data_IF_541056679337
#
_entry.id   IF_541056679337
#
_cell.length_a   1.000
_cell.length_b   1.000
_cell.length_c   1.000
_cell.angle_alpha   90.00
_cell.angle_beta   90.00
_cell.angle_gamma   90.00
#
_symmetry.space_group_name_H-M   'P 1'
#
loop_
_entity.id
_entity.type
_entity.pdbx_description
1 polymer ?
#
# COMPACT_ATOMS: atom_id res chain seq x y z
N UNK A 1 9.60 16.17 -3.88
CA UNK A 1 11.21 16.81 -3.82
C UNK A 1 11.28 17.89 -4.90
N UNK A 2 11.99 18.60 -4.19
CA UNK A 2 12.40 19.71 -5.39
C UNK A 2 13.22 19.50 -6.50
N UNK A 3 14.12 20.16 -6.95
CA UNK A 3 15.38 20.12 -8.20
C UNK A 3 16.65 19.36 -7.57
N UNK A 4 17.16 19.99 -6.22
CA UNK A 4 18.32 19.58 -5.60
C UNK A 4 18.18 18.70 -4.57
N UNK A 5 16.83 18.07 -4.19
CA UNK A 5 16.53 17.26 -3.92
C UNK A 5 16.60 15.73 -4.19
N UNK A 6 16.06 16.01 -5.49
CA UNK A 6 15.90 14.99 -6.92
C UNK A 6 17.76 15.00 -7.02
N UNK A 7 18.39 15.75 -7.37
CA UNK A 7 19.79 15.16 -7.48
C UNK A 7 20.33 15.01 -6.41
N UNK A 8 20.46 15.18 -5.37
CA UNK A 8 20.97 14.48 -4.22
C UNK A 8 20.31 13.17 -4.65
N UNK A 9 19.17 12.51 -4.33
CA UNK A 9 18.76 11.63 -4.51
C UNK A 9 19.04 10.38 -5.43
N UNK A 10 19.14 11.10 -6.65
CA UNK A 10 19.33 10.08 -7.83
C UNK A 10 21.23 10.44 -8.11
N UNK A 11 22.18 10.99 -7.92
CA UNK A 11 23.26 10.80 -7.25
C UNK A 11 24.16 9.76 -6.24
N UNK A 12 22.89 10.27 -5.25
CA UNK A 12 23.67 9.18 -3.97
C UNK A 12 23.07 7.92 -4.68
N UNK A 13 21.59 7.52 -5.01
CA UNK A 13 21.46 6.02 -5.63
C UNK A 13 22.26 5.11 -6.28
N UNK A 14 23.67 6.28 -7.25
CA UNK A 14 23.93 5.82 -8.23
C UNK A 14 25.60 5.38 -8.15
N UNK A 15 25.71 5.55 -6.60
CA UNK A 15 27.39 5.86 -5.95
C UNK A 15 27.21 5.23 -4.53
N UNK A 16 26.08 3.97 -4.59
CA UNK A 16 25.99 4.40 -3.31
C UNK A 16 26.84 3.56 -2.15
N UNK A 17 28.34 3.21 -2.49
CA UNK A 17 29.24 2.64 -1.75
C UNK A 17 29.85 3.67 -1.53
N UNK A 18 30.22 5.29 -2.48
CA UNK A 18 31.29 6.33 -2.34
C UNK A 18 31.05 6.78 -0.85
N UNK A 19 31.99 7.17 -0.21
CA UNK A 19 32.19 8.17 1.15
C UNK A 19 32.40 9.64 1.16
N UNK A 20 32.06 9.45 -0.47
CA UNK A 20 32.27 11.55 -0.34
C UNK A 20 31.59 11.47 -2.29
N UNK A 21 30.69 11.99 -1.97
CA UNK A 21 29.92 12.40 -3.71
C UNK A 21 29.09 13.78 -3.96
N UNK A 22 29.62 14.34 -5.07
CA UNK A 22 29.53 15.39 -5.25
C UNK A 22 28.39 15.40 -6.37
N UNK A 23 27.29 16.24 -5.89
CA UNK A 23 26.09 16.25 -6.45
C UNK A 23 25.78 17.63 -7.04
N UNK A 24 25.96 18.00 -8.30
CA UNK A 24 25.53 19.37 -9.18
C UNK A 24 23.98 19.83 -8.37
N UNK A 25 23.87 21.39 -8.18
CA UNK A 25 22.49 21.57 -7.66
C UNK A 25 21.96 22.03 -8.97
N UNK A 26 20.94 21.79 -9.55
CA UNK A 26 20.20 21.74 -11.08
C UNK A 26 19.77 23.42 -10.74
N UNK A 27 19.05 23.65 -9.68
CA UNK A 27 19.21 25.12 -8.95
C UNK A 27 20.15 25.96 -7.91
N UNK A 28 21.22 26.51 -8.31
CA UNK A 28 22.17 27.05 -8.01
C UNK A 28 21.95 27.63 -6.49
N UNK A 29 22.61 27.76 -5.60
CA UNK A 29 22.19 28.44 -4.63
C UNK A 29 22.31 29.85 -4.32
N UNK A 30 21.93 31.22 -3.88
CA UNK A 30 22.84 32.25 -4.71
C UNK A 30 22.93 33.43 -3.37
N UNK A 31 23.84 34.22 -3.53
CA UNK A 31 23.18 35.28 -2.08
C UNK A 31 24.17 36.59 -2.83
N UNK A 32 23.53 37.34 -2.07
CA UNK A 32 24.51 39.11 -1.91
C UNK A 32 24.98 39.32 -1.00
N UNK A 33 26.51 39.81 -1.20
CA UNK A 33 26.96 40.66 0.19
C UNK A 33 28.48 40.80 0.34
N UNK A 34 28.72 41.74 0.93
CA UNK A 34 29.94 42.25 1.30
C UNK A 34 31.56 41.43 2.11
N UNK A 35 30.71 40.25 2.41
CA UNK A 35 31.13 39.20 3.37
C UNK A 35 31.21 38.11 2.54
N UNK A 36 32.19 36.87 2.88
CA UNK A 36 32.85 35.03 2.57
C UNK A 36 31.62 34.44 3.42
N UNK A 37 31.20 35.41 4.44
CA UNK A 37 29.69 34.54 5.40
C UNK A 37 28.60 34.07 4.44
N UNK A 38 28.39 33.04 4.23
CA UNK A 38 27.50 32.40 3.70
C UNK A 38 26.20 32.03 4.92
N UNK A 39 24.70 32.82 3.81
CA UNK A 39 23.91 32.84 4.94
C UNK A 39 23.02 31.76 5.76
N UNK A 40 22.38 31.96 7.05
CA UNK A 40 21.49 31.28 7.48
C UNK A 40 20.96 30.58 6.91
N UNK A 41 20.07 30.84 5.69
CA UNK A 41 18.93 30.54 4.81
C UNK A 41 19.63 29.69 3.85
N UNK A 42 20.84 30.16 3.30
CA UNK A 42 21.28 29.27 2.07
C UNK A 42 21.92 28.09 3.03
N UNK A 43 22.55 28.05 4.22
CA UNK A 43 22.94 26.60 4.59
C UNK A 43 21.66 25.70 5.02
N UNK A 44 20.47 26.36 5.52
CA UNK A 44 19.33 25.86 5.76
C UNK A 44 18.90 25.21 4.43
N UNK A 45 19.30 25.49 2.92
CA UNK A 45 18.30 25.06 1.61
C UNK A 45 19.34 24.46 1.85
N UNK A 46 21.05 24.23 1.12
CA UNK A 46 21.73 22.97 1.29
C UNK A 46 21.27 21.98 2.22
N UNK A 47 21.35 22.08 3.65
CA UNK A 47 21.04 20.92 4.22
C UNK A 47 19.42 20.35 3.98
N UNK A 48 18.35 21.06 3.58
CA UNK A 48 17.57 20.54 3.17
C UNK A 48 17.37 19.56 2.05
N UNK A 49 18.11 20.32 0.77
CA UNK A 49 18.52 19.88 -0.29
C UNK A 49 18.73 18.12 0.22
N UNK A 50 19.90 18.26 1.26
CA UNK A 50 20.67 16.71 1.40
C UNK A 50 19.44 15.84 2.04
N UNK A 51 19.41 16.17 3.38
CA UNK A 51 18.23 15.85 4.00
C UNK A 51 16.87 14.79 3.66
N UNK A 52 16.47 16.22 2.51
CA UNK A 52 15.27 15.51 1.96
C UNK A 52 15.53 14.47 0.70
N UNK A 53 16.71 14.78 -0.08
CA UNK A 53 16.63 13.71 -1.00
C UNK A 53 17.72 12.33 -0.64
N UNK A 54 18.34 12.32 0.67
CA UNK A 54 18.85 11.17 1.62
C UNK A 54 17.41 10.49 2.19
N UNK A 55 16.42 10.99 2.50
CA UNK A 55 15.49 10.59 3.26
C UNK A 55 14.36 9.94 2.39
N UNK A 56 13.99 10.51 1.06
CA UNK A 56 13.17 9.95 0.12
C UNK A 56 14.11 8.73 -0.12
N UNK A 57 15.28 8.62 -0.26
CA UNK A 57 16.42 7.66 -0.91
C UNK A 57 16.28 6.22 0.13
N UNK A 58 16.33 6.40 1.29
CA UNK A 58 16.24 5.70 2.03
C UNK A 58 14.76 4.88 2.23
N UNK A 59 13.70 5.57 1.91
CA UNK A 59 12.45 5.23 2.45
C UNK A 59 12.24 4.34 1.07
N UNK A 60 12.48 4.90 -0.03
CA UNK A 60 12.29 4.04 -1.32
C UNK A 60 13.09 3.18 -1.39
N UNK A 61 14.29 3.06 -1.08
CA UNK A 61 15.34 1.82 -0.59
C UNK A 61 15.62 1.77 0.40
N UNK A 62 14.93 0.90 1.15
CA UNK A 62 15.36 0.50 2.85
C UNK A 62 16.84 -0.56 2.68
N UNK A 63 16.66 -1.00 1.49
CA UNK A 63 18.27 -2.07 1.47
C UNK A 63 19.15 -1.22 1.66
N UNK A 64 19.25 0.43 1.62
CA UNK A 64 20.50 1.46 1.83
C UNK A 64 20.06 1.64 3.46
N UNK A 65 20.33 0.54 3.91
CA UNK A 65 20.33 1.09 5.40
C UNK A 65 21.25 1.50 5.97
N UNK A 66 22.77 1.86 5.81
CA UNK A 66 23.62 2.16 6.59
C UNK A 66 24.09 3.43 6.82
N UNK A 67 23.41 4.28 6.27
CA UNK A 67 22.93 5.57 5.92
C UNK A 67 22.33 6.23 7.65
N UNK A 68 23.42 6.16 8.39
CA UNK A 68 22.60 6.70 9.76
C UNK A 68 23.43 8.41 9.90
N UNK A 69 23.29 9.40 9.02
CA UNK A 69 23.38 11.17 8.88
C UNK A 69 24.83 10.72 7.89
N UNK A 70 24.82 12.70 8.25
CA UNK A 70 25.69 12.77 6.45
C UNK A 70 26.83 14.36 7.36
N UNK A 71 27.89 14.64 6.13
CA UNK A 71 28.06 15.53 6.70
C UNK A 71 28.70 16.38 5.18
N UNK A 72 28.17 17.41 5.03
CA UNK A 72 28.51 18.22 3.98
C UNK A 72 29.43 19.17 3.87
N UNK A 73 30.32 19.27 2.66
CA UNK A 73 31.01 20.35 2.14
C UNK A 73 30.92 21.00 0.96
N UNK A 74 31.13 22.24 0.62
CA UNK A 74 30.51 23.35 -0.62
C UNK A 74 31.45 23.96 -0.67
N UNK A 75 31.74 24.32 -1.89
CA UNK A 75 32.27 25.88 -2.38
C UNK A 75 31.56 26.40 -2.74
N UNK A 76 32.14 27.68 -3.35
CA UNK A 76 31.13 28.79 -4.13
C UNK A 76 32.26 29.90 -5.17
N UNK A 77 31.67 29.93 -5.66
CA UNK A 77 32.20 31.40 -6.92
C UNK A 77 31.48 32.58 -6.57
N UNK A 78 32.32 33.58 -6.90
CA UNK A 78 31.76 34.88 -6.75
C UNK A 78 32.23 35.96 -7.94
N UNK A 79 32.03 36.83 -8.04
CA UNK A 79 31.70 38.30 -8.44
C UNK A 79 31.48 39.37 -8.53
N UNK A 80 32.26 40.38 -8.39
CA UNK A 80 31.87 41.69 -8.16
C UNK A 80 30.76 42.38 -8.80
N UNK A 81 29.93 43.24 -7.92
CA UNK A 81 28.92 44.07 -8.11
C UNK A 81 28.81 45.69 -7.88
N UNK A 82 28.47 46.45 -8.24
CA UNK A 82 27.95 47.73 -8.19
C UNK A 82 28.45 47.82 -6.17
N UNK A 83 27.71 46.82 -5.59
CA UNK A 83 27.21 47.06 -4.36
C UNK A 83 28.07 45.58 -3.16
N UNK A 84 28.88 45.56 -3.70
CA UNK A 84 29.55 44.08 -2.94
C UNK A 84 29.88 43.18 -4.14
N UNK A 85 29.41 41.67 -3.60
CA UNK A 85 29.88 40.52 -4.83
C UNK A 85 28.49 39.50 -4.76
N UNK A 86 28.43 38.85 -5.60
CA UNK A 86 27.62 37.67 -5.57
C UNK A 86 28.18 36.72 -5.62
N UNK A 87 27.25 35.79 -5.27
CA UNK A 87 28.34 34.39 -5.12
C UNK A 87 27.09 33.36 -5.30
N UNK A 88 27.52 32.20 -5.61
CA UNK A 88 27.01 30.98 -5.76
C UNK A 88 27.33 29.69 -5.42
N UNK A 89 26.77 29.08 -5.22
CA UNK A 89 26.80 27.28 -4.89
C UNK A 89 26.26 26.74 -6.08
N UNK A 90 27.11 25.61 -6.69
CA UNK A 90 26.36 25.25 -7.84
C UNK A 90 26.61 23.37 -8.06
N UNK A 91 27.37 23.01 -6.53
CA UNK A 91 27.37 21.73 -6.07
C UNK A 91 27.49 21.62 -4.53
N UNK A 92 27.77 20.70 -3.87
CA UNK A 92 27.53 19.90 -3.11
C UNK A 92 28.08 18.70 -2.66
N UNK A 93 29.28 18.12 -1.61
CA UNK A 93 29.66 17.36 -1.81
C UNK A 93 28.73 16.52 0.06
N UNK A 94 28.50 15.53 -0.46
CA UNK A 94 27.77 14.73 0.59
C UNK A 94 28.22 13.13 1.06
N UNK A 95 28.72 13.23 2.15
CA UNK A 95 29.60 12.21 3.05
C UNK A 95 28.69 11.25 3.76
N UNK A 96 27.87 10.34 3.09
CA UNK A 96 27.42 9.25 4.19
C UNK A 96 27.83 9.14 5.01
N UNK A 97 27.14 8.78 6.55
CA UNK A 97 27.93 8.31 7.69
C UNK A 97 27.20 6.65 8.24
N UNK A 98 28.60 6.20 8.47
CA UNK A 98 27.56 4.57 8.59
C UNK A 98 27.37 4.90 9.93
N UNK A 99 26.90 3.90 10.45
CA UNK A 99 26.41 3.43 12.27
C UNK A 99 27.73 2.71 12.68
N UNK A 100 28.08 3.42 13.33
CA UNK A 100 30.24 2.79 13.65
C UNK A 100 29.68 1.89 14.64
N UNK A 101 28.47 1.85 15.75
CA UNK A 101 28.00 0.92 16.93
C UNK A 101 27.48 -0.66 16.16
N UNK A 102 27.27 -0.79 14.81
CA UNK A 102 27.28 -1.79 13.86
C UNK A 102 28.12 -2.21 13.08
N UNK A 103 28.79 -1.25 12.44
CA UNK A 103 29.83 -1.49 10.93
C UNK A 103 31.15 -0.87 11.84
N UNK A 104 32.30 -1.87 11.74
CA UNK A 104 33.44 -1.34 11.54
C UNK A 104 34.10 0.12 10.64
N UNK A 105 33.62 -0.72 9.53
CA UNK A 105 34.01 0.06 8.05
C UNK A 105 33.14 -0.02 7.35
N UNK A 106 33.04 0.24 5.80
CA UNK A 106 32.32 0.51 4.46
C UNK A 106 32.25 -1.09 4.21
N UNK A 107 33.65 -2.39 4.13
CA UNK A 107 33.58 -3.45 3.42
C UNK A 107 32.68 -4.38 4.51
N UNK A 108 32.48 -4.00 5.81
CA UNK A 108 31.47 -4.74 6.77
C UNK A 108 30.23 -4.31 6.12
N UNK A 109 29.78 -3.22 5.99
CA UNK A 109 28.68 -2.56 5.37
C UNK A 109 27.92 -3.34 4.34
N UNK A 110 29.05 -3.25 3.32
CA UNK A 110 29.39 -4.45 2.00
C UNK A 110 28.94 -5.81 2.37
N UNK A 111 29.65 -6.11 2.89
CA UNK A 111 29.69 -7.67 3.28
C UNK A 111 27.97 -8.29 4.02
N UNK A 112 27.59 -7.22 4.57
CA UNK A 112 25.58 -6.95 5.19
C UNK A 112 25.53 -7.13 4.35
N UNK A 113 25.26 -5.97 3.30
CA UNK A 113 24.30 -5.51 2.18
C UNK A 113 24.53 -6.85 0.97
N UNK A 114 25.68 -7.74 0.46
CA UNK A 114 25.30 -8.69 -0.08
C UNK A 114 25.09 -10.27 0.41
N UNK A 115 25.26 -10.24 1.86
CA UNK A 115 24.46 -11.54 2.78
C UNK A 115 23.13 -11.49 2.66
N UNK A 116 22.49 -10.11 3.31
CA UNK A 116 21.22 -9.03 3.30
C UNK A 116 20.72 -10.07 2.26
N UNK A 117 21.08 -9.46 0.83
CA UNK A 117 20.42 -9.56 -0.65
C UNK A 117 20.35 -10.84 -1.13
N UNK A 118 21.39 -11.96 -0.62
CA UNK A 118 21.36 -13.09 -0.77
C UNK A 118 20.43 -14.10 -0.18
N UNK A 119 19.75 -13.20 1.15
CA UNK A 119 18.83 -13.80 1.59
C UNK A 119 17.20 -13.69 1.21
N UNK A 120 17.46 -12.01 0.52
CA UNK A 120 16.18 -11.84 0.43
C UNK A 120 15.87 -12.40 -0.78
N UNK A 121 16.79 -12.64 -2.12
CA UNK A 121 16.95 -13.50 -3.05
C UNK A 121 16.31 -14.51 -2.95
N UNK A 122 16.62 -15.39 -2.05
CA UNK A 122 16.18 -16.99 -1.59
C UNK A 122 15.16 -17.06 -1.01
N UNK A 123 14.45 -16.30 -1.11
CA UNK A 123 12.78 -15.67 -0.43
C UNK A 123 11.92 -16.18 -1.55
N UNK A 124 11.33 -17.42 -1.88
CA UNK A 124 10.29 -17.30 -2.64
C UNK A 124 9.13 -17.11 -2.54
N UNK A 125 8.32 -15.79 -2.47
CA UNK A 125 6.70 -15.21 -2.10
C UNK A 125 6.31 -16.01 -2.79
N UNK A 126 5.48 -16.87 -2.14
CA UNK A 126 4.31 -17.45 -2.38
C UNK A 126 2.56 -16.52 -2.56
N UNK A 127 1.84 -17.51 -3.37
CA UNK A 127 0.65 -16.88 -3.43
C UNK A 127 0.24 -16.34 -4.94
N UNK A 128 -1.23 -16.88 -5.36
CA UNK A 128 -1.10 -16.49 -6.86
C UNK A 128 -1.72 -15.45 -6.46
N UNK A 129 -2.53 -14.55 -5.57
CA UNK A 129 -3.38 -12.97 -5.85
C UNK A 129 -2.37 -12.30 -4.89
N UNK A 130 -2.29 -11.01 -5.15
CA UNK A 130 -1.67 -10.07 -4.25
C UNK A 130 -2.02 -10.45 -2.64
N UNK A 131 -2.87 -10.71 -2.28
CA UNK A 131 -3.39 -10.91 -0.78
C UNK A 131 -2.43 -12.21 -0.75
N UNK A 132 -2.52 -13.12 -0.96
CA UNK A 132 -1.42 -14.18 -0.65
C UNK A 132 0.01 -13.32 -0.45
N UNK A 133 0.29 -12.74 -1.19
CA UNK A 133 1.65 -13.03 -1.57
C UNK A 133 2.34 -11.93 -0.47
N UNK A 134 1.29 -10.78 0.11
CA UNK A 134 1.46 -9.77 0.97
C UNK A 134 1.04 -10.48 2.04
N UNK A 135 0.55 -11.27 2.57
CA UNK A 135 0.02 -12.50 3.82
C UNK A 135 1.40 -13.68 4.27
N UNK A 136 1.70 -13.69 3.11
CA UNK A 136 3.07 -14.61 3.62
C UNK A 136 4.28 -13.60 3.44
N UNK A 137 4.56 -12.23 2.85
CA UNK A 137 5.28 -11.52 3.36
C UNK A 137 5.21 -11.03 4.65
N UNK A 138 3.90 -11.01 5.10
CA UNK A 138 3.71 -10.37 7.02
C UNK A 138 4.24 -11.69 7.84
N UNK A 139 3.47 -13.23 7.17
CA UNK A 139 3.57 -14.11 8.03
C UNK A 139 5.50 -14.86 8.15
N UNK A 140 5.79 -14.33 7.15
CA UNK A 140 7.30 -14.54 6.99
C UNK A 140 8.03 -13.72 8.06
N UNK A 141 7.82 -12.65 7.76
CA UNK A 141 8.56 -11.51 8.68
C UNK A 141 8.26 -12.03 10.43
N UNK A 142 6.91 -12.10 10.39
CA UNK A 142 6.53 -12.02 12.17
C UNK A 142 7.08 -13.26 12.81
N UNK A 143 7.05 -14.36 11.79
CA UNK A 143 7.43 -15.85 12.30
C UNK A 143 9.47 -15.66 12.59
N UNK A 144 10.09 -14.78 11.87
CA UNK A 144 11.19 -14.99 11.56
C UNK A 144 12.36 -14.38 12.71
N UNK A 145 11.43 -12.88 13.20
CA UNK A 145 11.91 -12.44 14.30
C UNK A 145 11.50 -12.22 15.63
N UNK A 146 12.57 -11.82 16.87
CA UNK A 146 12.12 -11.50 18.07
C UNK A 146 12.05 -9.74 18.26
N UNK A 147 10.85 -9.19 18.63
CA UNK A 147 11.16 -7.88 19.03
C UNK A 147 12.54 -7.61 20.43
N UNK A 148 13.40 -6.49 19.97
CA UNK A 148 14.39 -6.69 20.58
C UNK A 148 13.78 -5.27 21.46
N UNK A 149 13.31 -5.81 22.62
CA UNK A 149 12.70 -5.19 24.10
C UNK A 149 13.54 -4.11 24.78
N UNK A 150 14.67 -4.85 24.93
CA UNK A 150 16.06 -4.18 25.31
C UNK A 150 16.70 -2.75 24.99
N UNK A 151 16.45 -2.57 23.26
CA UNK A 151 17.13 -2.17 21.81
C UNK A 151 18.87 -2.39 22.29
N UNK A 152 19.04 -3.76 22.42
CA UNK A 152 20.67 -4.03 22.81
C UNK A 152 21.14 -4.31 21.05
N UNK A 153 20.59 -4.48 20.75
CA UNK A 153 20.61 -5.10 18.93
C UNK A 153 21.19 -3.51 18.31
N UNK A 154 22.21 -3.30 17.91
CA UNK A 154 22.97 -2.31 17.52
C UNK A 154 22.43 -1.83 15.68
N UNK A 155 21.88 -3.05 15.22
CA UNK A 155 21.06 -2.59 13.87
C UNK A 155 19.80 -3.23 14.16
N UNK A 156 19.20 -3.13 15.16
CA UNK A 156 17.74 -3.54 15.48
C UNK A 156 17.02 -2.46 14.35
N UNK A 157 16.92 -1.16 13.97
CA UNK A 157 16.49 -0.03 13.67
C UNK A 157 16.40 -0.37 11.72
N UNK A 158 17.20 -1.78 11.43
CA UNK A 158 17.80 -1.92 10.18
C UNK A 158 17.11 -3.36 9.95
N UNK A 159 16.94 -3.02 8.32
CA UNK A 159 16.75 -4.40 7.92
C UNK A 159 17.29 -5.88 7.68
N UNK A 160 18.81 -5.31 8.20
CA UNK A 160 19.68 -6.75 8.38
C UNK A 160 19.41 -7.66 9.23
N UNK A 161 18.78 -6.81 10.81
CA UNK A 161 18.15 -7.48 11.86
C UNK A 161 17.33 -8.27 11.40
N UNK A 162 16.35 -8.08 10.51
CA UNK A 162 15.32 -9.45 10.03
C UNK A 162 16.16 -10.63 9.33
N UNK A 163 17.02 -9.94 8.16
CA UNK A 163 17.47 -11.29 7.68
C UNK A 163 18.53 -11.66 7.70
N UNK A 164 19.64 -11.05 8.84
CA UNK A 164 20.58 -11.94 9.10
C UNK A 164 20.28 -12.19 11.07
N UNK A 165 21.51 -12.73 11.28
CA UNK A 165 21.76 -13.05 12.49
C UNK A 165 21.84 -11.63 13.37
N UNK A 166 21.19 -11.47 15.11
CA UNK A 166 20.24 -12.22 15.53
C UNK A 166 19.29 -12.54 15.41
N UNK A 167 18.49 -11.80 14.37
CA UNK A 167 17.13 -12.03 14.22
C UNK A 167 15.72 -11.03 15.28
N UNK A 168 16.71 -10.05 15.51
CA UNK A 168 15.84 -9.03 16.42
C UNK A 168 15.77 -7.92 16.61
N UNK A 169 14.78 -7.33 16.20
CA UNK A 169 14.69 -5.87 15.57
C UNK A 169 13.45 -5.24 16.22
N UNK A 170 13.36 -4.17 16.10
CA UNK A 170 12.17 -3.39 16.35
C UNK A 170 11.67 -2.77 14.78
N UNK A 171 10.42 -1.55 15.36
CA UNK A 171 9.10 -1.79 14.16
C UNK A 171 9.57 -0.63 12.94
N UNK A 172 11.48 -0.62 12.97
CA UNK A 172 11.67 -0.17 11.62
C UNK A 172 12.04 -1.17 10.62
N UNK A 173 12.97 -2.05 11.90
CA UNK A 173 13.50 -3.02 11.08
C UNK A 173 12.43 -4.10 10.58
N UNK A 174 11.31 -4.07 10.79
CA UNK A 174 9.72 -4.70 10.54
C UNK A 174 9.50 -4.24 9.05
N UNK A 175 8.82 -2.89 9.28
CA UNK A 175 8.35 -2.29 8.43
C UNK A 175 9.45 -2.25 6.92
N UNK A 176 10.86 -1.98 7.13
CA UNK A 176 11.74 -1.53 6.21
C UNK A 176 11.71 -2.93 5.06
N UNK A 177 12.08 -4.73 5.97
CA UNK A 177 12.23 -5.40 5.51
C UNK A 177 10.54 -6.03 4.89
N UNK A 178 9.71 -5.50 5.50
CA UNK A 178 8.19 -5.41 4.71
C UNK A 178 8.18 -5.36 3.55
N UNK A 179 8.81 -3.92 3.13
CA UNK A 179 8.93 -3.15 2.21
C UNK A 179 9.85 -3.56 1.28
N UNK A 180 10.96 -4.08 1.40
CA UNK A 180 11.56 -4.90 0.80
C UNK A 180 10.98 -5.91 0.21
N UNK A 181 10.70 -6.95 0.54
CA UNK A 181 10.17 -8.37 0.03
C UNK A 181 8.71 -7.35 -0.60
N UNK A 182 7.92 -6.63 -0.49
CA UNK A 182 7.09 -6.41 -1.30
C UNK A 182 7.48 -5.56 -2.83
N UNK A 183 8.54 -5.02 -2.52
CA UNK A 183 9.32 -4.32 -3.78
C UNK A 183 9.57 -5.61 -4.56
N UNK A 184 10.22 -7.05 -4.29
CA UNK A 184 11.10 -8.04 -4.40
C UNK A 184 10.00 -8.54 -5.54
N UNK A 185 8.15 -8.59 -5.18
CA UNK A 185 7.09 -8.76 -5.45
C UNK A 185 6.29 -8.34 -6.46
N UNK A 186 7.21 -6.67 -6.53
CA UNK A 186 6.24 -5.86 -7.36
C UNK A 186 5.27 -5.35 -6.65
N UNK A 187 4.66 -5.25 -5.52
CA UNK A 187 3.69 -4.73 -4.88
C UNK A 187 4.11 -3.40 -4.24
N UNK A 188 3.38 -2.41 -4.26
CA UNK A 188 3.44 -1.03 -3.96
C UNK A 188 3.46 -0.99 -2.55
N UNK A 189 3.96 -0.66 -1.64
CA UNK A 189 4.36 -0.70 -0.17
C UNK A 189 5.08 1.09 -0.28
N UNK A 190 4.39 1.87 0.72
CA UNK A 190 5.53 2.51 1.71
C UNK A 190 5.77 2.51 2.66
N UNK A 191 6.91 3.47 3.55
CA UNK A 191 7.46 3.06 5.29
C UNK A 191 6.28 4.59 5.46
N UNK A 192 5.43 3.95 6.13
CA UNK A 192 4.92 4.85 7.66
C UNK A 192 5.80 5.34 8.49
N UNK A 193 5.57 6.55 9.39
CA UNK A 193 6.69 6.67 10.09
C UNK A 193 5.63 8.17 11.11
N UNK A 194 5.87 7.67 12.22
CA UNK A 194 4.82 8.85 12.76
C UNK A 194 4.65 8.34 14.74
N UNK A 195 3.67 8.17 15.17
CA UNK A 195 3.94 8.13 16.53
C UNK A 195 2.58 6.56 16.80
N UNK A 196 3.00 5.61 17.81
CA UNK A 196 1.80 4.77 18.18
C UNK A 196 2.02 4.78 19.37
N UNK A 197 0.58 4.65 20.58
CA UNK A 197 0.77 3.99 21.76
C UNK A 197 1.70 4.94 22.24
N UNK A 198 1.71 6.41 21.93
CA UNK A 198 2.72 7.18 22.42
C UNK A 198 4.18 7.61 22.37
N UNK A 199 4.41 6.76 21.50
CA UNK A 199 5.74 6.26 21.21
C UNK A 199 6.27 6.64 19.63
N UNK A 200 7.23 6.83 19.13
CA UNK A 200 7.75 6.71 18.05
C UNK A 200 7.57 5.61 17.40
N UNK A 201 7.42 5.52 16.15
CA UNK A 201 6.73 4.34 15.28
C UNK A 201 6.58 3.88 13.89
N UNK A 202 7.29 2.80 13.10
CA UNK A 202 6.84 3.10 12.07
C UNK A 202 6.12 1.69 11.48
N UNK A 203 5.35 1.90 10.78
CA UNK A 203 4.05 0.83 9.82
C UNK A 203 4.32 0.48 8.68
N UNK A 204 3.64 -0.23 7.80
CA UNK A 204 3.44 0.51 6.12
C UNK A 204 1.89 0.36 5.47
N UNK A 205 2.17 1.05 4.44
CA UNK A 205 0.77 0.75 3.82
C UNK A 205 0.94 0.60 2.65
N UNK A 206 0.42 -0.54 2.25
CA UNK A 206 0.19 -1.84 1.03
C UNK A 206 -1.25 -1.26 -0.20
N UNK A 207 -0.56 -0.38 -1.26
CA UNK A 207 -1.86 -0.60 -2.43
C UNK A 207 -2.48 -2.17 -3.13
N UNK A 208 -3.36 -2.92 -2.40
CA UNK A 208 -4.11 -3.99 -3.21
C UNK A 208 -4.94 -3.96 -4.07
N UNK A 209 -5.42 -4.72 -4.80
CA UNK A 209 -5.96 -5.04 -6.29
C UNK A 209 -6.68 -4.31 -6.46
N UNK A 210 -7.75 -3.35 -5.91
CA UNK A 210 -8.25 -2.67 -5.78
C UNK A 210 -8.26 -1.12 -6.12
N UNK A 211 -7.17 -1.01 -6.01
CA UNK A 211 -6.30 0.13 -6.14
C UNK A 211 -6.67 0.95 -4.88
N UNK A 212 -6.61 0.76 -3.63
CA UNK A 212 -6.84 1.41 -2.30
C UNK A 212 -5.39 0.95 -1.69
N UNK A 213 -4.85 1.99 -1.16
CA UNK A 213 -4.07 1.21 0.14
C UNK A 213 -4.56 0.95 1.86
N UNK A 214 -4.13 0.30 2.16
CA UNK A 214 -3.98 -0.61 3.70
C UNK A 214 -2.90 -0.44 4.24
N UNK A 215 -3.27 -0.23 5.54
CA UNK A 215 -2.19 -0.26 6.82
C UNK A 215 -1.78 -1.95 6.98
N UNK A 216 -0.64 -2.10 7.32
CA UNK A 216 0.19 -3.22 8.07
C UNK A 216 0.83 -3.01 9.20
N UNK A 217 1.33 -3.75 9.79
CA UNK A 217 1.74 -3.50 10.79
C UNK A 217 2.13 -4.50 11.74
N UNK A 218 3.68 -5.11 11.14
CA UNK A 218 4.03 -6.48 11.51
C UNK A 218 4.51 -6.21 12.56
N UNK A 219 5.33 -5.33 13.37
CA UNK A 219 5.33 -5.09 14.96
C UNK A 219 4.25 -5.66 15.89
N UNK A 220 3.28 -5.17 15.54
CA UNK A 220 1.97 -5.22 16.23
C UNK A 220 1.40 -6.44 16.08
N UNK A 221 1.50 -7.12 15.15
CA UNK A 221 1.23 -8.51 14.47
C UNK A 221 1.96 -9.31 15.31
N UNK A 222 3.32 -9.36 15.54
CA UNK A 222 4.25 -10.44 16.04
C UNK A 222 3.94 -10.46 17.58
N UNK A 223 3.21 -11.70 18.41
CA UNK A 223 2.87 -11.47 19.72
C UNK A 223 3.08 -12.42 19.93
N UNK A 224 4.25 -13.15 19.75
CA UNK A 224 4.54 -14.93 20.17
C UNK A 224 3.63 -16.03 18.99
N UNK A 225 2.99 -15.39 18.72
CA UNK A 225 2.15 -15.75 17.68
C UNK A 225 1.51 -14.70 16.12
N UNK A 226 1.58 -15.01 15.26
CA UNK A 226 0.85 -14.58 13.88
C UNK A 226 0.07 -13.93 14.58
N UNK A 227 -0.61 -12.62 14.09
CA UNK A 227 -1.87 -12.36 14.68
C UNK A 227 -2.30 -11.30 12.76
N UNK A 228 -3.33 -10.88 12.84
CA UNK A 228 -3.55 -10.43 12.03
C UNK A 228 -4.41 -8.83 12.05
N UNK A 229 -4.52 -8.40 13.39
CA UNK A 229 -5.27 -7.05 13.85
C UNK A 229 -5.15 -6.07 12.78
N UNK A 230 -3.59 -5.81 12.48
CA UNK A 230 -2.87 -4.72 11.93
C UNK A 230 -2.89 -5.11 10.25
N UNK A 231 -3.25 -6.44 9.95
CA UNK A 231 -3.05 -6.83 8.86
C UNK A 231 -4.69 -6.12 7.49
N UNK A 232 -3.71 -5.29 6.77
CA UNK A 232 -4.83 -4.52 5.60
C UNK A 232 -5.73 -3.92 6.34
N UNK A 233 -5.42 -3.38 7.00
CA UNK A 233 -6.36 -2.53 7.99
C UNK A 233 -6.93 -1.20 7.61
N UNK A 234 -8.12 -0.69 7.43
CA UNK A 234 -8.53 0.71 6.90
C UNK A 234 -8.37 1.81 8.62
N UNK A 235 -8.08 3.03 7.97
CA UNK A 235 -8.54 4.14 9.38
C UNK A 235 -9.44 3.81 10.05
N UNK A 236 -10.65 3.38 9.25
CA UNK A 236 -11.44 2.90 10.72
C UNK A 236 -11.80 1.49 11.13
N UNK A 237 -11.02 1.03 10.98
CA UNK A 237 -11.04 -0.26 11.59
C UNK A 237 -10.54 -0.38 12.77
N UNK A 238 -11.08 -0.97 13.83
CA UNK A 238 -10.83 -2.14 15.51
C UNK A 238 -9.64 -2.62 15.28
N UNK A 239 -9.31 -2.94 16.63
CA UNK A 239 -8.83 -4.47 16.76
C UNK A 239 -9.39 -4.67 18.54
N UNK A 240 -9.33 -5.49 19.06
CA UNK A 240 -9.27 -6.03 20.05
C UNK A 240 -8.52 -5.70 21.10
N UNK A 241 -7.37 -5.22 20.75
CA UNK A 241 -6.37 -4.39 21.89
C UNK A 241 -6.39 -3.03 21.82
N UNK A 242 -7.55 -2.38 21.20
CA UNK A 242 -7.83 -0.59 21.09
C UNK A 242 -9.07 -0.83 22.26
N UNK A 243 -9.22 0.27 22.83
CA UNK A 243 -10.19 0.62 23.63
C UNK A 243 -11.32 0.83 22.45
N UNK A 244 -12.78 0.68 22.96
CA UNK A 244 -13.94 0.20 22.38
C UNK A 244 -14.50 1.43 21.16
N UNK A 245 -13.06 2.95 21.22
CA UNK A 245 -13.21 3.94 20.44
C UNK A 245 -12.20 4.14 19.80
N UNK A 246 -11.43 3.61 20.00
CA UNK A 246 -10.06 3.56 18.89
C UNK A 246 -9.68 2.85 17.88
N UNK A 247 -9.19 3.24 16.92
CA UNK A 247 -8.87 2.95 15.62
C UNK A 247 -7.86 2.62 14.63
N UNK A 248 -7.73 1.95 13.80
CA UNK A 248 -5.74 2.38 13.24
C UNK A 248 -5.68 3.31 12.92
N UNK A 249 -6.22 4.16 12.46
CA UNK A 249 -5.88 5.92 12.50
C UNK A 249 -6.11 6.91 13.26
N UNK A 250 -6.76 6.31 14.32
CA UNK A 250 -6.56 7.35 15.88
C UNK A 250 -5.30 6.80 16.36
N UNK A 251 -4.75 5.51 16.44
CA UNK A 251 -3.65 4.45 16.75
C UNK A 251 -2.08 5.06 15.94
N UNK A 252 -2.27 5.50 15.21
CA UNK A 252 -0.78 5.53 14.11
C UNK A 252 -1.05 6.84 13.16
N UNK A 253 -0.28 7.89 14.13
CA UNK A 253 -0.34 9.37 13.55
C UNK A 253 0.68 9.88 13.13
N UNK A 254 0.39 9.91 11.54
CA UNK A 254 1.66 9.85 10.65
C UNK A 254 2.36 11.10 10.98
N UNK A 255 3.85 11.61 10.75
CA UNK A 255 4.90 12.36 11.31
C UNK A 255 5.29 12.89 9.83
N UNK A 256 5.87 12.11 9.26
CA UNK A 256 6.64 11.67 7.68
C UNK A 256 7.91 12.55 7.96
N UNK A 257 8.12 12.22 9.46
CA UNK A 257 9.80 12.67 9.64
C UNK A 257 10.74 11.49 9.81
N UNK A 258 11.34 10.82 9.25
CA UNK A 258 12.21 9.63 10.03
C UNK A 258 13.50 10.17 10.16
N UNK A 259 14.24 11.43 9.57
CA UNK A 259 15.59 11.61 9.87
C UNK A 259 15.71 13.06 10.30
N UNK A 260 14.71 13.84 11.10
CA UNK A 260 14.53 15.25 11.13
C UNK A 260 14.32 16.03 10.12
N UNK A 261 14.50 17.64 10.40
CA UNK A 261 14.72 18.28 9.48
C UNK A 261 13.04 19.11 9.20
N UNK A 262 13.36 19.53 8.05
CA UNK A 262 12.32 20.36 7.65
C UNK A 262 11.45 19.52 6.34
N UNK A 263 12.29 18.45 6.05
CA UNK A 263 11.38 17.53 4.62
C UNK A 263 10.36 16.36 5.75
N UNK A 264 9.34 16.38 4.89
CA UNK A 264 8.54 15.72 5.68
C UNK A 264 7.63 14.78 4.42
N UNK A 265 7.90 13.49 4.41
CA UNK A 265 7.14 12.38 3.41
C UNK A 265 5.34 12.90 3.31
N UNK A 266 4.88 12.54 2.66
CA UNK A 266 3.66 12.68 1.87
C UNK A 266 3.31 10.95 1.82
N UNK A 267 2.16 10.33 2.45
CA UNK A 267 1.49 9.34 2.25
C UNK A 267 0.06 9.16 1.33
N UNK A 268 0.31 8.13 0.84
CA UNK A 268 -1.20 7.84 0.00
C UNK A 268 -2.32 7.76 0.89
N UNK A 269 -3.39 7.96 0.48
CA UNK A 269 -4.85 8.39 1.09
C UNK A 269 -4.82 6.32 1.32
N UNK A 270 -4.70 6.35 3.13
CA UNK A 270 -5.60 4.99 3.36
C UNK A 270 -6.81 4.85 3.40
N UNK A 271 -7.47 3.77 2.82
CA UNK A 271 -8.90 3.10 2.60
C UNK A 271 -9.31 3.51 4.33
N UNK A 272 -10.26 3.60 4.29
CA UNK A 272 -11.43 3.90 5.45
C UNK A 272 -11.62 2.65 6.01
N UNK A 273 -11.93 1.67 5.06
CA UNK A 273 -12.47 0.19 5.50
C UNK A 273 -11.18 -0.81 5.12
N UNK A 274 -11.08 -1.86 6.65
CA UNK A 274 -9.96 -2.58 5.98
C UNK A 274 -10.47 -3.23 4.75
N UNK A 275 -9.31 -4.14 4.12
CA UNK A 275 -9.39 -4.93 2.76
C UNK A 275 -10.17 -6.32 3.00
N UNK A 276 -11.04 -6.16 2.09
CA UNK A 276 -11.79 -7.26 1.86
C UNK A 276 -11.42 -7.87 0.19
N UNK A 277 -11.21 -9.07 0.11
CA UNK A 277 -10.43 -10.12 -1.03
C UNK A 277 -11.61 -9.83 -1.82
N UNK A 278 -11.27 -9.29 -2.84
CA UNK A 278 -12.30 -9.53 -4.28
C UNK A 278 -12.77 -11.18 -4.78
N UNK A 279 -13.78 -12.04 -5.03
CA UNK A 279 -14.09 -12.86 -5.39
C UNK A 279 -13.90 -13.15 -6.79
N UNK A 280 -12.88 -13.55 -6.88
CA UNK A 280 -12.34 -13.52 -8.67
C UNK A 280 -13.09 -14.76 -9.39
N UNK A 281 -13.70 -14.46 -10.53
CA UNK A 281 -14.16 -15.20 -11.55
C UNK A 281 -13.59 -16.43 -11.40
N UNK A 282 -14.14 -17.42 -11.73
CA UNK A 282 -13.62 -18.76 -12.25
C UNK A 282 -14.24 -19.29 -13.74
N UNK A 283 -15.47 -18.55 -14.21
CA UNK A 283 -16.06 -18.58 -15.68
C UNK A 283 -16.58 -17.68 -16.03
N UNK A 284 -16.42 -17.83 -17.22
CA UNK A 284 -17.24 -16.45 -17.90
C UNK A 284 -18.78 -15.74 -17.74
N UNK A 285 -19.65 -16.75 -16.93
CA UNK A 285 -20.95 -16.29 -16.43
C UNK A 285 -20.81 -15.32 -15.05
N UNK A 286 -19.75 -14.80 -14.67
CA UNK A 286 -20.25 -13.82 -13.28
C UNK A 286 -18.99 -12.98 -13.42
N UNK A 287 -19.03 -11.79 -12.72
CA UNK A 287 -18.66 -10.57 -12.41
C UNK A 287 -19.00 -9.70 -11.00
N UNK A 288 -18.09 -9.69 -10.45
CA UNK A 288 -18.17 -8.90 -9.14
C UNK A 288 -17.72 -7.15 -8.93
N UNK A 289 -18.65 -6.43 -8.91
CA UNK A 289 -18.82 -4.63 -8.35
C UNK A 289 -18.09 -4.85 -7.01
N UNK A 290 -17.01 -4.90 -6.77
CA UNK A 290 -16.61 -4.52 -5.43
C UNK A 290 -16.76 -3.26 -4.64
N UNK A 291 -17.19 -1.85 -5.66
CA UNK A 291 -18.10 -0.76 -4.69
C UNK A 291 -19.20 -0.76 -4.25
N UNK A 292 -19.80 -1.76 -4.89
CA UNK A 292 -21.31 -1.59 -4.74
C UNK A 292 -21.31 -2.95 -3.92
N UNK A 293 -20.45 -3.61 -3.47
CA UNK A 293 -20.85 -5.30 -3.52
C UNK A 293 -21.98 -6.18 -4.15
N UNK A 294 -22.05 -6.05 -5.18
CA UNK A 294 -22.61 -7.03 -6.19
C UNK A 294 -21.90 -8.14 -6.95
N UNK A 295 -22.67 -9.39 -7.15
CA UNK A 295 -22.24 -10.08 -7.58
C UNK A 295 -22.84 -10.50 -8.86
N UNK A 296 -22.47 -10.22 -9.85
CA UNK A 296 -23.49 -10.88 -11.34
C UNK A 296 -23.25 -12.01 -11.55
N UNK A 297 -24.44 -12.80 -11.55
CA UNK A 297 -24.49 -14.08 -12.60
C UNK A 297 -25.28 -14.00 -13.76
N UNK A 298 -25.09 -14.72 -14.72
CA UNK A 298 -25.55 -15.08 -16.04
C UNK A 298 -26.32 -16.47 -15.60
N UNK A 299 -28.06 -16.11 -16.28
CA UNK A 299 -28.88 -17.41 -16.30
C UNK A 299 -28.19 -18.50 -16.30
N UNK A 300 -28.90 -19.95 -15.69
CA UNK A 300 -28.20 -21.02 -15.26
C UNK A 300 -26.83 -20.70 -14.67
N UNK A 301 -26.29 -19.89 -14.29
CA UNK A 301 -24.79 -20.22 -13.22
C UNK A 301 -25.77 -20.53 -11.76
N UNK A 302 -24.80 -20.95 -11.07
CA UNK A 302 -24.19 -20.75 -9.37
C UNK A 302 -23.50 -20.06 -8.93
N UNK A 303 -23.85 -19.49 -7.71
CA UNK A 303 -22.95 -18.76 -7.01
C UNK A 303 -21.79 -19.38 -6.67
N UNK A 304 -22.15 -21.02 -6.51
CA UNK A 304 -21.02 -21.56 -6.25
C UNK A 304 -20.03 -22.26 -7.45
N UNK A 305 -20.60 -22.14 -8.76
CA UNK A 305 -19.66 -22.40 -9.48
C UNK A 305 -19.25 -21.11 -10.13
N UNK A 306 -19.96 -20.21 -10.06
CA UNK A 306 -19.30 -18.86 -10.74
C UNK A 306 -17.91 -18.50 -9.85
N UNK A 307 -17.87 -18.57 -8.89
CA UNK A 307 -16.77 -18.07 -7.67
C UNK A 307 -15.64 -18.98 -6.97
N UNK A 308 -14.68 -18.28 -7.26
CA UNK A 308 -13.49 -19.08 -6.70
C UNK A 308 -13.18 -18.29 -5.28
N UNK A 309 -12.67 -19.07 -4.22
CA UNK A 309 -12.39 -18.89 -2.87
C UNK A 309 -10.58 -18.99 -2.90
N UNK A 310 -10.07 -17.86 -2.52
CA UNK A 310 -8.93 -17.67 -1.98
C UNK A 310 -8.80 -18.81 -0.99
N UNK A 311 -7.63 -19.48 -0.39
CA UNK A 311 -6.73 -19.99 0.33
C UNK A 311 -7.41 -19.37 1.91
N UNK A 312 -7.45 -19.60 2.45
CA UNK A 312 -7.94 -18.90 4.66
C UNK A 312 -9.37 -18.41 4.53
N UNK A 313 -10.12 -18.20 2.78
CA UNK A 313 -11.61 -17.83 2.81
C UNK A 313 -12.50 -18.74 2.83
N UNK A 314 -13.64 -18.75 3.09
CA UNK A 314 -14.83 -19.55 3.00
C UNK A 314 -16.17 -18.80 2.36
N UNK A 315 -17.15 -19.06 1.81
CA UNK A 315 -18.24 -18.34 1.47
C UNK A 315 -19.50 -19.13 1.84
N UNK A 316 -20.69 -18.35 2.06
CA UNK A 316 -21.90 -19.03 2.19
C UNK A 316 -22.84 -18.20 1.10
N UNK A 317 -24.25 -19.05 0.61
CA UNK A 317 -24.66 -18.41 -0.61
C UNK A 317 -25.90 -18.63 0.28
N UNK A 318 -26.84 -17.62 0.10
CA UNK A 318 -27.95 -17.46 0.06
C UNK A 318 -29.23 -18.11 -0.77
N UNK A 319 -28.11 -18.21 -1.85
CA UNK A 319 -29.23 -18.35 -3.31
C UNK A 319 -28.64 -17.79 -4.61
N UNK A 320 -29.44 -18.43 -5.76
CA UNK A 320 -29.13 -17.63 -7.15
C UNK A 320 -29.57 -16.95 -7.41
N UNK A 321 -30.53 -16.33 -6.88
CA UNK A 321 -31.67 -15.74 -7.49
C UNK A 321 -31.38 -14.01 -7.10
N UNK A 322 -31.68 -13.04 -7.74
CA UNK A 322 -31.28 -11.43 -7.52
C UNK A 322 -32.30 -11.42 -6.09
N UNK A 323 -31.20 -10.36 -5.40
CA UNK A 323 -31.42 -9.96 -4.07
C UNK A 323 -30.61 -10.82 -2.96
N UNK A 324 -30.46 -12.56 -3.65
CA UNK A 324 -29.63 -13.51 -2.18
C UNK A 324 -28.36 -12.38 -1.42
N UNK A 325 -27.90 -12.99 -0.78
CA UNK A 325 -26.83 -12.78 -0.03
C UNK A 325 -25.78 -13.55 -0.54
N UNK A 326 -24.70 -13.32 -1.07
CA UNK A 326 -23.44 -13.84 -1.05
C UNK A 326 -22.52 -13.08 -0.12
N UNK A 327 -21.97 -14.34 1.49
CA UNK A 327 -21.07 -13.94 1.97
C UNK A 327 -19.74 -14.55 1.76
N UNK A 328 -18.40 -13.46 2.02
CA UNK A 328 -17.43 -14.51 1.81
C UNK A 328 -16.75 -14.13 3.29
N UNK A 329 -16.09 -14.63 3.90
CA UNK A 329 -15.88 -15.05 5.79
C UNK A 329 -14.38 -15.15 5.55
N UNK A 330 -13.68 -14.59 6.39
CA UNK A 330 -12.48 -15.03 6.71
C UNK A 330 -12.17 -15.36 8.56
N UNK A 331 -12.44 -16.20 8.24
CA UNK A 331 -11.95 -16.81 9.66
C UNK A 331 -10.82 -16.15 11.01
N UNK A 332 -9.77 -16.83 10.00
CA UNK A 332 -8.71 -16.18 10.64
C UNK A 332 -8.26 -14.36 10.83
N UNK A 333 -8.80 -13.80 10.54
CA UNK A 333 -8.64 -12.15 10.51
C UNK A 333 -10.47 -12.12 11.05
N UNK A 334 -11.06 -12.32 11.37
CA UNK A 334 -12.37 -12.32 11.82
C UNK A 334 -13.39 -11.56 10.61
N UNK A 335 -13.03 -11.10 9.33
CA UNK A 335 -13.54 -10.35 8.56
C UNK A 335 -14.63 -11.52 7.99
N UNK A 336 -15.61 -10.42 7.29
CA UNK A 336 -17.12 -11.21 6.64
C UNK A 336 -17.54 -9.75 5.73
N UNK A 337 -17.57 -10.17 4.17
CA UNK A 337 -18.49 -9.10 3.55
C UNK A 337 -19.29 -10.04 2.91
N UNK A 338 -20.88 -8.87 2.91
CA UNK A 338 -21.37 -10.06 2.05
C UNK A 338 -21.78 -8.75 0.70
N UNK A 339 -21.67 -9.93 -0.58
CA UNK A 339 -22.56 -8.92 -1.56
C UNK A 339 -24.15 -9.61 -2.21
N UNK A 340 -24.61 -8.56 -3.01
CA UNK A 340 -25.96 -8.78 -3.35
C UNK A 340 -25.90 -9.93 -4.90
N UNK A 341 -26.68 -10.88 -4.95
CA UNK A 341 -26.38 -11.38 -6.09
C UNK A 341 -27.49 -10.95 -7.43
N UNK A 342 -27.16 -10.62 -8.10
CA UNK A 342 -27.69 -10.12 -9.57
C UNK A 342 -27.78 -10.94 -10.35
N UNK A 343 -28.58 -11.97 -10.62
CA UNK A 343 -29.11 -12.58 -11.89
C UNK A 343 -29.25 -11.84 -12.87
N UNK A 344 -28.76 -11.68 -14.16
CA UNK A 344 -28.87 -10.84 -15.33
C UNK A 344 -30.50 -11.52 -15.78
N UNK A 345 -31.10 -10.76 -15.87
CA UNK A 345 -32.24 -11.29 -16.65
C UNK A 345 -33.78 -11.81 -15.51
N UNK A 346 -33.41 -12.12 -13.74
CA UNK A 346 -34.03 -12.61 -13.34
C UNK A 346 -34.75 -11.40 -12.38
N UNK A 347 -35.86 -10.85 -12.77
CA UNK A 347 -36.52 -9.61 -12.69
C UNK A 347 -37.47 -9.61 -11.47
N UNK A 348 -37.77 -10.77 -11.29
CA UNK A 348 -38.85 -11.42 -10.30
C UNK A 348 -38.15 -12.30 -9.49
N UNK A 349 -37.43 -12.34 -9.25
CA UNK A 349 -36.62 -13.26 -8.26
C UNK A 349 -36.98 -14.45 -7.75
N UNK A 350 -36.99 -15.74 -8.87
CA UNK A 350 -36.67 -17.05 -8.58
C UNK A 350 -35.35 -17.62 -8.94
N UNK A 351 -34.52 -17.02 -9.72
CA UNK A 351 -33.03 -17.76 -9.88
C UNK A 351 -33.36 -18.59 -11.39
N UNK A 352 -34.46 -17.85 -11.47
CA UNK A 352 -34.10 -18.48 -13.38
C UNK A 352 -35.00 -17.52 -13.99
N UNK A 353 -35.09 -17.31 -15.36
CA UNK A 353 -35.00 -16.01 -16.34
C UNK A 353 -36.87 -16.97 -17.02
N UNK A 354 -37.48 -16.26 -17.20
CA UNK A 354 -38.84 -16.76 -17.94
C UNK A 354 -40.11 -15.56 -18.02
N UNK A 355 -40.99 -15.93 -18.31
CA UNK A 355 -41.96 -15.14 -18.59
C UNK A 355 -42.51 -14.12 -17.81
N UNK A 356 -42.22 -13.98 -16.74
CA UNK A 356 -42.37 -13.31 -15.62
C UNK A 356 -41.51 -12.16 -15.34
N UNK A 357 -40.23 -12.46 -15.74
CA UNK A 357 -39.33 -11.37 -15.93
C UNK A 357 -39.71 -10.53 -17.33
N UNK A 358 -39.69 -11.31 -18.12
CA UNK A 358 -40.19 -10.14 -19.66
C UNK A 358 -41.28 -9.49 -19.35
N UNK A 359 -42.66 -9.58 -18.68
CA UNK A 359 -43.86 -8.97 -18.30
C UNK A 359 -43.17 -8.03 -17.53
N UNK A 360 -42.50 -8.11 -16.47
CA UNK A 360 -41.85 -6.96 -15.25
C UNK A 360 -41.31 -6.03 -16.32
N UNK A 361 -40.61 -6.30 -17.15
CA UNK A 361 -39.38 -5.28 -17.59
C UNK A 361 -40.59 -4.22 -18.60
N UNK A 362 -41.64 -5.04 -19.33
CA UNK A 362 -42.29 -4.56 -20.21
C UNK A 362 -43.39 -3.70 -19.45
N UNK A 363 -43.64 -4.18 -18.18
CA UNK A 363 -45.05 -3.29 -17.74
C UNK A 363 -44.02 -1.72 -17.16
N UNK A 364 -43.20 -2.08 -16.39
CA UNK A 364 -41.73 -0.88 -16.19
C UNK A 364 -41.50 0.19 -17.19
N UNK A 365 -41.61 -0.48 -18.70
CA UNK A 365 -41.16 0.44 -19.78
C UNK A 365 -42.86 0.89 -20.25
N UNK A 366 -44.09 0.67 -19.87
CA UNK A 366 -45.09 1.51 -19.68
C UNK A 366 -45.79 2.08 -18.70
N UNK A 367 -45.17 1.82 -17.91
CA UNK A 367 -45.12 2.54 -16.82
C UNK A 367 -46.54 2.19 -15.51
N UNK A 368 -47.17 0.98 -16.18
CA UNK A 368 -48.07 0.06 -15.56
C UNK A 368 -47.14 -0.14 -14.44
N UNK A 369 -46.06 -0.60 -13.94
CA UNK A 369 -45.55 -1.20 -12.61
C UNK A 369 -44.01 -0.70 -12.72
N UNK A 370 -43.56 0.47 -12.44
CA UNK A 370 -42.46 1.00 -11.96
C UNK A 370 -41.48 0.00 -10.79
N UNK A 371 -40.08 -0.35 -11.52
CA UNK A 371 -38.81 -1.08 -10.70
C UNK A 371 -38.72 -0.08 -10.36
N UNK A 372 -37.96 0.11 -8.86
CA UNK A 372 -37.18 1.23 -7.82
C UNK A 372 -35.69 1.16 -8.55
N UNK A 373 -35.40 2.75 -8.97
CA UNK A 373 -34.29 2.85 -9.27
C UNK A 373 -32.71 1.98 -8.31
N UNK A 374 -32.09 1.39 -9.11
CA UNK A 374 -31.17 1.19 -8.40
C UNK A 374 -31.19 0.02 -7.20
N UNK A 375 -32.76 -0.59 -7.56
CA UNK A 375 -33.26 -1.53 -6.51
C UNK A 375 -32.19 -3.18 -7.47
N UNK A 376 -32.29 -4.30 -6.69
CA UNK A 376 -31.88 -5.24 -7.39
C UNK A 376 -32.46 -5.80 -8.56
N UNK A 377 -33.55 -5.77 -8.87
CA UNK A 377 -34.52 -5.98 -9.79
C UNK A 377 -34.46 -5.42 -10.50
N UNK A 378 -34.06 -3.57 -10.61
CA UNK A 378 -34.12 -2.77 -11.20
C UNK A 378 -32.70 -3.22 -11.90
N UNK A 379 -31.34 -3.69 -11.52
CA UNK A 379 -30.08 -3.74 -11.80
C UNK A 379 -30.09 -5.11 -12.63
N UNK A 380 -30.87 -6.16 -11.97
CA UNK A 380 -31.38 -7.22 -13.22
C UNK A 380 -32.04 -6.82 -14.41
N UNK A 381 -32.77 -6.00 -14.46
CA UNK A 381 -33.57 -5.99 -15.40
C UNK A 381 -32.68 -5.20 -16.62
N UNK A 382 -31.64 -4.39 -16.45
CA UNK A 382 -30.72 -3.47 -17.22
C UNK A 382 -29.57 -4.82 -17.65
N UNK A 383 -30.15 -5.67 -18.91
CA UNK A 383 -29.93 -7.11 -19.52
C UNK A 383 -28.45 -6.01 -20.00
N UNK A 384 -28.61 -5.16 -21.08
CA UNK A 384 -27.90 -4.27 -22.11
C UNK A 384 -26.77 -3.86 -21.12
N UNK A 385 -26.88 -2.92 -19.79
CA UNK A 385 -26.08 -2.47 -19.31
C UNK A 385 -25.85 -0.77 -19.77
N UNK A 386 -26.50 -0.75 -20.60
CA UNK A 386 -26.93 0.88 -20.55
C UNK A 386 -27.47 1.87 -19.38
N UNK A 387 -27.77 1.36 -17.98
CA UNK A 387 -28.14 2.10 -16.95
C UNK A 387 -30.20 2.48 -17.30
N UNK A 388 -30.45 2.53 -18.50
CA UNK A 388 -32.10 2.23 -18.59
C UNK A 388 -32.52 1.33 -18.87
N UNK A 389 -34.33 0.81 -18.18
CA UNK A 389 -34.88 -0.42 -17.66
C UNK A 389 -35.97 -0.22 -19.21
N UNK A 390 -35.86 -0.71 -20.19
CA UNK A 390 -36.83 -0.62 -21.57
C UNK A 390 -37.18 -1.91 -22.35
N UNK A 391 -37.56 -1.46 -23.25
CA UNK A 391 -38.02 -2.76 -24.14
C UNK A 391 -37.20 -3.26 -24.79
N UNK A 392 -35.96 -2.80 -24.80
CA UNK A 392 -34.65 -3.67 -25.81
C UNK A 392 -34.24 -4.53 -24.64
N UNK A 393 -34.40 -4.22 -23.47
CA UNK A 393 -34.18 -5.08 -22.01
C UNK A 393 -35.29 -6.36 -22.54
N UNK A 394 -36.64 -5.83 -22.63
CA UNK A 394 -37.38 -7.03 -22.87
C UNK A 394 -36.38 -7.99 -23.76
N UNK A 395 -36.29 -7.27 -24.86
CA UNK A 395 -35.97 -8.21 -25.74
C UNK A 395 -35.24 -9.28 -25.65
N UNK A 396 -34.06 -9.02 -25.14
CA UNK A 396 -32.86 -9.27 -24.35
C UNK A 396 -33.21 -10.40 -23.27
N UNK A 397 -33.96 -10.23 -22.58
CA UNK A 397 -34.38 -11.43 -21.40
C UNK A 397 -35.23 -12.38 -22.81
N UNK A 398 -36.23 -12.09 -23.51
CA UNK A 398 -36.72 -13.14 -24.30
C UNK A 398 -35.76 -13.89 -25.18
N UNK A 399 -34.78 -13.25 -25.26
CA UNK A 399 -33.17 -14.32 -26.18
C UNK A 399 -32.83 -15.47 -25.17
N UNK A 400 -32.00 -14.53 -23.73
CA UNK A 400 -32.08 -15.40 -22.79
C UNK A 400 -33.22 -16.49 -22.34
N UNK A 401 -34.25 -16.09 -22.41
CA UNK A 401 -35.63 -17.12 -21.64
C UNK A 401 -34.90 -18.38 -23.04
N UNK A 402 -34.83 -17.98 -23.90
CA UNK A 402 -34.94 -18.83 -25.21
C UNK A 402 -33.50 -19.25 -25.30
N UNK A 403 -32.64 -18.99 -24.70
CA UNK A 403 -31.24 -19.64 -24.50
C UNK A 403 -29.91 -19.33 -25.68
N UNK A 404 -30.61 -18.49 -26.06
CA UNK A 404 -29.85 -17.45 -27.21
C UNK A 404 -28.87 -16.54 -26.74
N UNK A 405 -28.99 -16.17 -26.07
CA UNK A 405 -28.12 -15.01 -25.39
C UNK A 405 -28.06 -15.85 -23.42
N UNK A 406 -27.31 -14.77 -23.08
CA UNK A 406 -26.50 -15.65 -21.64
C UNK A 406 -26.14 -14.06 -20.70
#
# INVERSE_FOLDING_TARGET
MNSNQRAVYNTVKEKLFESSIDVALPSPLTWDGTSTSVPSNIKSALSDAVTGGLSALCDDYPMIFWINGYSISYGYSYYQTSSGYHFTISSVTVKPRINTNAYADMNKVKQDYNDMAAVVDSVEIKGATRYEKVKFIHDFICKRVEYDENFEIPTAHEPTSVFLTPYKTVCEGYSESFKILCDKAGIPCVIAVGNSNGGGHAWNYVKMEDGKWYGVDCTFDDQGSVLYDYFLVGTASGNRYFGASETFGSSHTETGKRYGGSFTLTYPTVSENAYSPIVPEINSGATVNEKSKLLYITNGASVNSAVYMQSGYSFASGGNKTGSIFTVSNTSLGTSTGYTVIMRGDVVPSGYVDGSDFDAVVKHSVEDKKLGDGSSEYLAADVNGDGVVDLFDAAEIDLIKAGKAS
#
